data_IF_487652356736
#
_entry.id   IF_487652356736
#
_cell.length_a   1.000
_cell.length_b   1.000
_cell.length_c   1.000
_cell.angle_alpha   90.00
_cell.angle_beta   90.00
_cell.angle_gamma   90.00
#
_symmetry.space_group_name_H-M   'P 1'
#
loop_
_entity.id
_entity.type
_entity.pdbx_description
1 polymer ?
#
# COMPACT_ATOMS: atom_id res chain seq x y z
N UNK A 1 3.38 -4.55 -31.57
CA UNK A 1 2.68 -3.50 -31.46
C UNK A 1 2.30 -3.27 -32.18
N UNK A 2 0.52 -3.29 -32.44
CA UNK A 2 -0.75 -3.05 -33.37
C UNK A 2 -0.19 -1.41 -33.64
N UNK A 3 -0.42 -1.22 -34.95
CA UNK A 3 -0.12 0.20 -35.56
C UNK A 3 -1.10 1.17 -35.39
N UNK A 4 -0.39 1.92 -34.96
CA UNK A 4 -1.48 3.24 -34.77
C UNK A 4 -2.79 3.50 -35.97
N UNK A 5 -3.52 4.10 -36.12
CA UNK A 5 -4.02 4.60 -37.04
C UNK A 5 -3.65 5.77 -37.26
N UNK A 6 -3.12 6.10 -38.77
CA UNK A 6 -2.93 7.42 -39.11
C UNK A 6 -3.75 8.90 -38.36
N UNK A 7 -5.00 8.41 -38.77
CA UNK A 7 -6.12 9.63 -38.31
C UNK A 7 -5.66 9.83 -36.97
N UNK A 8 -5.12 8.79 -35.73
CA UNK A 8 -4.70 9.45 -34.59
C UNK A 8 -3.88 9.61 -34.46
N UNK A 9 -2.48 9.60 -34.99
CA UNK A 9 -1.52 10.38 -35.08
C UNK A 9 -2.30 11.85 -35.39
N UNK A 10 -2.35 11.97 -36.67
CA UNK A 10 -2.74 13.10 -36.82
C UNK A 10 -3.58 13.94 -36.31
N UNK A 11 -4.80 13.43 -34.92
CA UNK A 11 -5.03 14.27 -34.29
C UNK A 11 -4.05 14.51 -32.91
N UNK A 12 -3.15 13.79 -32.36
CA UNK A 12 -1.55 13.71 -31.25
C UNK A 12 -1.03 14.61 -31.85
N UNK A 13 -1.08 14.89 -33.59
CA UNK A 13 0.28 16.25 -34.26
C UNK A 13 -0.82 17.05 -33.55
N UNK A 14 -1.98 17.40 -33.99
CA UNK A 14 -2.66 18.83 -34.35
C UNK A 14 -2.81 19.13 -33.19
N UNK A 15 -3.29 18.31 -31.51
CA UNK A 15 -2.71 18.25 -30.56
C UNK A 15 -1.54 19.23 -29.99
N UNK A 16 -0.23 18.74 -30.46
CA UNK A 16 1.02 18.87 -29.82
C UNK A 16 1.07 20.46 -30.38
N UNK A 17 0.56 20.90 -31.69
CA UNK A 17 0.56 22.14 -32.19
C UNK A 17 0.21 23.30 -31.09
N UNK A 18 -0.52 22.98 -30.39
CA UNK A 18 -1.36 23.76 -29.84
C UNK A 18 -0.71 24.65 -28.18
N UNK A 19 0.41 24.46 -28.19
CA UNK A 19 0.62 25.05 -27.23
C UNK A 19 2.23 25.22 -27.07
N UNK A 20 3.03 26.65 -27.21
CA UNK A 20 4.53 26.34 -26.81
C UNK A 20 4.51 27.23 -25.75
N UNK A 21 5.53 27.28 -24.72
CA UNK A 21 5.95 27.63 -23.34
C UNK A 21 7.16 27.38 -23.04
N UNK A 22 7.95 28.27 -22.69
CA UNK A 22 9.59 28.16 -22.75
C UNK A 22 9.80 27.43 -21.83
N UNK A 23 10.89 26.44 -21.77
CA UNK A 23 12.03 25.40 -20.79
C UNK A 23 12.28 26.37 -20.10
N UNK A 24 11.97 25.42 -18.94
CA UNK A 24 12.65 25.81 -17.29
C UNK A 24 13.30 24.44 -16.38
N UNK A 25 14.37 24.36 -16.42
CA UNK A 25 15.09 23.26 -15.54
C UNK A 25 15.53 23.10 -14.11
N UNK A 26 14.49 22.84 -13.40
CA UNK A 26 14.91 22.47 -12.08
C UNK A 26 14.85 20.85 -11.59
N UNK A 27 16.26 20.37 -10.48
CA UNK A 27 16.37 19.00 -10.34
C UNK A 27 15.07 18.35 -9.45
N UNK A 28 14.97 16.96 -9.50
CA UNK A 28 14.27 16.70 -8.50
C UNK A 28 14.46 16.93 -6.77
N UNK A 29 13.48 16.78 -6.11
CA UNK A 29 13.98 17.09 -4.39
C UNK A 29 13.89 15.77 -3.89
N UNK A 30 14.27 15.87 -2.77
CA UNK A 30 14.96 14.37 -2.10
C UNK A 30 13.56 13.41 -1.37
N UNK A 31 12.35 14.05 -1.25
CA UNK A 31 11.19 13.58 -0.59
C UNK A 31 10.15 12.69 -1.54
N UNK A 32 10.77 11.41 -2.02
CA UNK A 32 9.72 10.84 -2.90
C UNK A 32 9.34 9.64 -2.52
N UNK A 33 8.28 8.34 -2.37
CA UNK A 33 8.36 7.75 -1.71
C UNK A 33 8.26 6.80 -2.92
N UNK A 34 8.96 5.45 -2.64
CA UNK A 34 9.14 4.36 -3.29
C UNK A 34 7.58 4.56 -4.57
N UNK A 35 6.90 4.12 -4.28
CA UNK A 35 5.55 3.71 -5.17
C UNK A 35 5.37 5.21 -6.36
N UNK A 36 5.77 6.33 -5.73
CA UNK A 36 5.88 7.60 -6.37
C UNK A 36 6.82 7.28 -7.50
N UNK A 37 8.14 6.95 -7.04
CA UNK A 37 9.32 6.49 -7.89
C UNK A 37 8.78 5.48 -9.07
N UNK A 38 8.55 4.90 -8.47
CA UNK A 38 8.19 3.31 -9.60
C UNK A 38 7.41 3.89 -11.07
N UNK A 39 6.01 4.49 -10.17
CA UNK A 39 5.14 5.12 -10.93
C UNK A 39 6.07 6.40 -12.14
N UNK A 40 6.53 7.30 -11.70
CA UNK A 40 7.01 8.07 -12.16
C UNK A 40 8.43 7.59 -13.19
N UNK A 41 9.00 6.61 -12.98
CA UNK A 41 9.87 5.38 -13.98
C UNK A 41 9.22 5.13 -14.97
N UNK A 42 7.68 4.67 -14.92
CA UNK A 42 6.89 3.88 -15.49
C UNK A 42 6.61 5.02 -16.71
N UNK A 43 5.98 6.55 -16.41
CA UNK A 43 5.52 7.31 -16.95
C UNK A 43 6.94 7.83 -17.79
N UNK A 44 7.71 8.51 -16.74
CA UNK A 44 9.45 8.64 -18.32
C UNK A 44 9.20 7.39 -19.40
N UNK A 45 8.95 6.41 -19.34
CA UNK A 45 9.72 5.21 -20.65
C UNK A 45 8.40 5.76 -21.14
N UNK A 46 6.71 5.87 -20.91
CA UNK A 46 5.57 5.99 -21.74
C UNK A 46 6.41 7.41 -22.51
N UNK A 47 7.09 8.58 -21.74
CA UNK A 47 6.67 9.84 -22.63
C UNK A 47 7.89 9.83 -23.33
N UNK A 48 8.91 9.42 -23.32
CA UNK A 48 9.80 8.80 -24.23
C UNK A 48 9.81 8.40 -25.36
N UNK A 49 8.59 6.74 -25.14
CA UNK A 49 8.36 6.11 -26.38
C UNK A 49 7.04 7.06 -26.83
N UNK A 50 6.25 8.13 -26.53
CA UNK A 50 5.43 8.91 -26.85
C UNK A 50 6.13 10.03 -27.90
N UNK A 51 7.29 10.47 -27.94
CA UNK A 51 7.95 11.49 -28.55
C UNK A 51 9.33 11.08 -29.60
N UNK A 52 9.82 9.87 -29.59
CA UNK A 52 10.22 9.10 -30.19
C UNK A 52 9.19 8.41 -31.36
N UNK A 53 7.86 8.20 -30.79
CA UNK A 53 7.06 7.84 -32.07
C UNK A 53 6.76 8.87 -32.59
N UNK A 54 6.48 10.48 -32.40
CA UNK A 54 6.36 11.51 -33.21
C UNK A 54 7.73 12.03 -33.79
N UNK A 55 8.66 11.78 -33.46
CA UNK A 55 9.91 12.45 -33.96
C UNK A 55 9.77 13.88 -33.42
N UNK A 56 9.82 14.07 -32.24
CA UNK A 56 9.81 15.41 -31.77
C UNK A 56 11.14 15.77 -31.94
N UNK A 57 11.76 16.81 -32.73
CA UNK A 57 12.97 17.31 -32.93
C UNK A 57 13.23 18.07 -31.79
N UNK A 58 12.97 18.41 -30.48
CA UNK A 58 13.70 19.04 -29.49
C UNK A 58 13.31 18.58 -28.05
N UNK A 59 12.96 17.16 -28.44
CA UNK A 59 13.17 16.31 -27.10
C UNK A 59 14.19 16.05 -26.79
N UNK A 60 14.54 15.40 -25.31
CA UNK A 60 15.71 15.08 -24.42
C UNK A 60 15.34 13.91 -24.03
N UNK A 61 15.95 13.02 -24.26
CA UNK A 61 15.51 11.49 -23.65
C UNK A 61 16.14 11.74 -21.93
N UNK A 62 17.65 12.38 -21.74
CA UNK A 62 17.94 12.32 -21.11
C UNK A 62 17.18 13.41 -19.72
N UNK A 63 16.62 14.12 -19.98
CA UNK A 63 15.63 15.09 -18.97
C UNK A 63 14.35 14.74 -19.76
N UNK A 64 13.49 14.03 -19.90
CA UNK A 64 12.45 14.04 -21.00
C UNK A 64 11.29 14.97 -20.22
N UNK A 65 11.45 15.79 -18.74
CA UNK A 65 10.21 16.83 -18.26
C UNK A 65 11.00 17.95 -18.33
N UNK A 66 12.33 18.35 -19.04
CA UNK A 66 13.00 19.54 -18.95
C UNK A 66 11.74 20.78 -19.61
N UNK A 67 10.77 20.58 -20.49
CA UNK A 67 9.75 21.47 -20.58
C UNK A 67 8.50 20.78 -20.21
N UNK A 68 7.80 20.86 -19.09
CA UNK A 68 6.54 20.69 -18.40
C UNK A 68 5.61 20.88 -19.89
N UNK A 69 4.27 19.71 -20.00
CA UNK A 69 3.83 19.75 -20.73
C UNK A 69 2.47 20.49 -21.01
N UNK A 70 2.10 21.01 -22.05
CA UNK A 70 0.65 21.83 -21.81
C UNK A 70 -0.08 21.06 -21.79
N UNK A 71 -1.66 21.84 -21.88
CA UNK A 71 -2.95 21.13 -21.14
C UNK A 71 -3.07 20.10 -22.66
N UNK A 72 -3.02 20.57 -23.72
CA UNK A 72 -3.11 19.94 -24.91
C UNK A 72 -1.92 18.94 -25.31
N UNK A 73 -0.98 19.28 -24.40
CA UNK A 73 0.30 18.03 -25.09
C UNK A 73 0.29 16.92 -23.90
N UNK A 74 -0.79 17.01 -22.64
CA UNK A 74 -1.14 16.00 -21.90
C UNK A 74 -2.25 15.24 -22.20
N UNK A 75 -3.24 15.61 -23.19
CA UNK A 75 -3.82 15.48 -24.13
C UNK A 75 -3.59 14.64 -24.70
N UNK A 76 -2.62 15.01 -25.78
CA UNK A 76 -1.79 14.47 -26.57
C UNK A 76 -1.27 13.20 -26.42
N UNK A 77 -0.88 13.25 -25.29
CA UNK A 77 -0.07 11.91 -24.54
C UNK A 77 -0.93 10.97 -23.91
N UNK A 78 -1.54 11.16 -23.46
CA UNK A 78 -3.00 10.20 -22.70
C UNK A 78 -3.44 9.86 -23.90
N UNK A 79 -4.07 9.98 -25.03
CA UNK A 79 -4.54 9.86 -26.34
C UNK A 79 -3.53 8.29 -26.75
N UNK A 80 -2.37 9.41 -26.88
CA UNK A 80 -1.13 7.83 -27.42
C UNK A 80 -1.45 6.73 -26.43
N UNK A 81 -0.73 7.03 -24.96
CA UNK A 81 -1.20 5.74 -23.99
C UNK A 81 -2.17 4.90 -24.12
N UNK A 82 -3.65 5.68 -24.74
CA UNK A 82 -4.68 4.69 -24.67
C UNK A 82 -4.62 3.96 -26.06
N UNK A 83 -4.20 4.43 -26.65
CA UNK A 83 -3.89 3.87 -28.11
C UNK A 83 -2.82 2.52 -28.42
N UNK A 84 -1.59 2.85 -27.48
CA UNK A 84 -0.98 1.84 -27.55
C UNK A 84 -0.38 0.81 -26.67
N UNK A 85 -1.06 1.31 -25.47
CA UNK A 85 -0.62 0.45 -24.28
C UNK A 85 -1.69 -0.43 -23.60
N UNK A 86 -1.85 -1.84 -23.48
CA UNK A 86 -2.60 -2.44 -23.20
C UNK A 86 -2.60 -2.37 -21.28
N UNK A 87 -3.42 -2.59 -20.61
CA UNK A 87 -3.31 -2.53 -19.23
C UNK A 87 -2.75 -4.09 -18.87
N UNK A 88 -2.23 -4.09 -17.57
CA UNK A 88 -1.39 -5.17 -17.34
C UNK A 88 -2.01 -6.27 -17.70
N UNK A 89 -3.55 -6.63 -17.43
CA UNK A 89 -3.83 -7.65 -17.19
C UNK A 89 -4.36 -7.92 -19.12
N UNK A 90 -3.95 -7.54 -19.97
CA UNK A 90 -3.77 -7.58 -21.58
C UNK A 90 -5.05 -7.13 -22.09
N UNK A 91 -5.91 -6.72 -21.19
CA UNK A 91 -7.09 -5.53 -21.32
C UNK A 91 -7.24 -3.93 -21.88
N UNK A 92 -8.00 -3.29 -21.91
CA UNK A 92 -8.10 -1.63 -22.22
C UNK A 92 -7.52 -1.31 -21.00
N UNK A 93 -6.75 0.17 -20.98
CA UNK A 93 -6.11 0.74 -19.83
C UNK A 93 -7.01 1.64 -19.30
N UNK A 94 -7.46 1.17 -17.61
CA UNK A 94 -7.81 2.11 -17.34
C UNK A 94 -8.24 3.46 -17.03
N UNK A 95 -8.96 4.37 -16.87
CA UNK A 95 -9.22 5.73 -16.52
C UNK A 95 -8.30 5.71 -15.08
N UNK A 96 -8.60 5.14 -14.50
CA UNK A 96 -7.64 5.45 -13.08
C UNK A 96 -6.57 5.23 -12.81
N UNK A 97 -5.67 4.22 -14.18
CA UNK A 97 -4.26 4.64 -14.47
C UNK A 97 -4.11 6.08 -15.31
N UNK A 98 -4.50 6.21 -16.23
CA UNK A 98 -4.68 7.74 -16.75
C UNK A 98 -4.68 8.84 -15.90
N UNK A 99 -5.76 9.20 -14.47
CA UNK A 99 -5.37 9.90 -13.74
C UNK A 99 -4.61 9.58 -12.63
N UNK A 100 -3.78 8.42 -12.68
CA UNK A 100 -2.54 8.45 -11.69
C UNK A 100 -1.41 9.26 -12.93
N UNK A 101 -1.47 9.00 -13.97
CA UNK A 101 -0.65 10.00 -14.63
C UNK A 101 -0.54 11.47 -14.45
N UNK A 102 -1.93 11.89 -14.68
CA UNK A 102 -2.18 13.28 -14.58
C UNK A 102 -1.50 13.87 -13.09
N UNK A 103 -1.93 12.92 -11.97
CA UNK A 103 -1.34 13.16 -10.57
C UNK A 103 -0.06 13.20 -10.16
N UNK A 104 0.83 12.38 -11.30
CA UNK A 104 2.60 12.34 -11.07
C UNK A 104 2.74 13.10 -11.83
N UNK A 105 2.08 13.98 -12.57
CA UNK A 105 2.37 15.23 -13.59
C UNK A 105 2.61 16.50 -12.48
N UNK A 106 1.44 16.41 -12.16
CA UNK A 106 1.34 17.65 -10.92
C UNK A 106 2.13 17.62 -9.77
N UNK A 107 2.59 16.53 -9.07
CA UNK A 107 3.42 16.16 -8.22
C UNK A 107 4.99 16.80 -9.09
N UNK A 108 5.28 16.17 -10.19
CA UNK A 108 6.38 16.60 -11.04
C UNK A 108 6.36 17.97 -11.24
N UNK A 109 5.11 18.63 -11.50
CA UNK A 109 5.34 19.91 -11.44
C UNK A 109 5.53 20.63 -10.39
N UNK A 110 5.31 20.15 -8.90
CA UNK A 110 5.09 20.96 -7.59
C UNK A 110 6.41 20.78 -7.61
N UNK A 111 7.17 19.60 -7.91
CA UNK A 111 9.00 19.30 -7.40
C UNK A 111 9.65 19.90 -8.29
N UNK A 112 9.79 20.18 -9.67
CA UNK A 112 10.25 20.86 -10.12
C UNK A 112 10.30 22.54 -10.41
N UNK A 113 9.08 22.97 -10.50
CA UNK A 113 8.38 24.41 -10.21
C UNK A 113 8.50 25.18 -8.66
N UNK A 114 8.25 24.28 -7.79
CA UNK A 114 7.32 25.03 -6.64
C UNK A 114 5.89 24.86 -6.74
N UNK A 115 5.29 25.06 -7.90
CA UNK A 115 4.43 25.38 -8.36
C UNK A 115 3.62 24.53 -8.28
N UNK A 116 1.99 24.60 -7.85
CA UNK A 116 0.83 23.68 -7.84
C UNK A 116 0.50 23.58 -9.35
N UNK A 117 -0.33 22.66 -9.79
CA UNK A 117 -1.11 22.21 -11.14
C UNK A 117 -2.14 23.35 -11.38
N UNK A 118 -2.75 24.27 -11.71
CA UNK A 118 -4.08 24.56 -12.03
C UNK A 118 -5.08 23.70 -11.73
N UNK A 119 -5.65 24.13 -10.76
CA UNK A 119 -7.11 22.87 -10.77
C UNK A 119 -8.35 23.24 -11.72
N UNK A 120 -8.21 24.31 -12.85
CA UNK A 120 -9.00 24.51 -13.46
C UNK A 120 -8.70 22.82 -15.09
N UNK A 121 -7.51 23.33 -14.97
CA UNK A 121 -6.82 22.70 -16.12
C UNK A 121 -6.54 21.17 -15.47
N UNK A 122 -6.49 20.23 -14.17
CA UNK A 122 -6.39 19.12 -14.12
C UNK A 122 -8.00 18.78 -13.86
N UNK A 123 -9.23 19.93 -13.72
CA UNK A 123 -10.78 19.37 -13.89
C UNK A 123 -11.07 18.91 -15.78
N UNK A 124 -10.32 20.25 -16.68
CA UNK A 124 -10.60 19.71 -17.92
C UNK A 124 -9.79 18.45 -17.88
N UNK A 125 -8.49 17.79 -18.20
CA UNK A 125 -8.34 16.94 -17.87
C UNK A 125 -8.75 15.58 -17.74
N UNK A 126 -9.40 15.93 -16.49
CA UNK A 126 -10.52 14.56 -16.10
C UNK A 126 -11.11 14.02 -16.83
N UNK A 127 -12.49 15.71 -17.31
CA UNK A 127 -13.39 15.05 -18.14
C UNK A 127 -12.95 14.80 -19.43
N UNK A 128 -11.41 15.29 -20.18
CA UNK A 128 -11.24 14.49 -21.52
C UNK A 128 -11.07 12.85 -21.10
N UNK A 129 -10.57 12.90 -20.04
CA UNK A 129 -9.93 11.00 -19.53
C UNK A 129 -11.80 10.64 -19.71
N UNK A 130 -12.01 11.38 -18.84
CA UNK A 130 -13.63 10.33 -18.38
C UNK A 130 -14.43 10.48 -19.87
N UNK A 131 -14.22 11.07 -20.43
CA UNK A 131 -15.23 11.15 -21.31
C UNK A 131 -14.41 11.23 -23.06
N UNK A 132 -13.68 11.55 -23.46
CA UNK A 132 -12.96 11.30 -24.71
C UNK A 132 -12.54 10.34 -24.82
N UNK A 133 -11.24 9.71 -23.75
CA UNK A 133 -10.64 8.55 -24.11
C UNK A 133 -11.54 7.66 -23.88
N UNK A 134 -12.48 7.43 -23.36
CA UNK A 134 -13.29 6.39 -22.72
C UNK A 134 -13.89 5.67 -24.29
N UNK A 135 -14.77 6.80 -25.04
CA UNK A 135 -14.94 6.66 -26.33
C UNK A 135 -13.61 6.31 -27.41
N UNK A 136 -12.60 6.74 -26.57
CA UNK A 136 -11.33 5.87 -27.79
C UNK A 136 -11.03 4.82 -27.01
N UNK A 137 -11.79 4.10 -25.85
CA UNK A 137 -11.49 2.80 -25.85
C UNK A 137 -10.67 2.67 -24.45
N UNK A 138 -10.61 3.79 -23.61
CA UNK A 138 -10.38 3.61 -21.89
C UNK A 138 -11.14 2.77 -21.58
N UNK A 139 -11.01 1.90 -20.59
CA UNK A 139 -11.54 1.36 -20.13
C UNK A 139 -12.36 2.33 -18.19
N UNK A 140 -13.62 1.61 -17.89
CA UNK A 140 -14.11 2.13 -16.97
C UNK A 140 -14.32 1.22 -15.86
N UNK A 141 -13.89 0.27 -16.48
CA UNK A 141 -14.69 -1.15 -15.41
C UNK A 141 -13.36 -1.26 -14.28
N UNK A 142 -14.04 -1.55 -13.15
CA UNK A 142 -13.08 -2.10 -11.76
C UNK A 142 -13.67 -3.77 -12.32
N UNK A 143 -12.15 -4.15 -11.97
CA UNK A 143 -12.30 -5.52 -11.85
C UNK A 143 -12.80 -6.28 -10.45
N UNK A 144 -13.49 -7.35 -10.55
CA UNK A 144 -14.25 -8.04 -9.82
C UNK A 144 -13.17 -8.06 -8.64
N UNK A 145 -13.31 -8.06 -7.83
CA UNK A 145 -12.57 -8.61 -6.31
C UNK A 145 -13.40 -9.19 -5.52
N UNK A 146 -13.59 -10.64 -5.40
CA UNK A 146 -14.29 -11.06 -4.91
C UNK A 146 -13.81 -11.36 -3.08
N UNK A 147 -14.63 -10.57 -2.03
CA UNK A 147 -14.11 -11.06 -0.76
C UNK A 147 -13.14 -12.45 -0.48
N UNK A 148 -11.91 -11.98 0.06
CA UNK A 148 -11.69 -13.56 0.47
C UNK A 148 -12.70 -13.90 1.67
N UNK A 149 -13.55 -15.48 1.67
CA UNK A 149 -14.26 -16.07 2.55
C UNK A 149 -13.37 -16.40 4.03
N UNK A 150 -14.33 -16.67 4.76
CA UNK A 150 -13.09 -17.46 6.10
C UNK A 150 -12.80 -18.77 5.52
N UNK A 151 -13.59 -19.86 4.77
CA UNK A 151 -12.79 -21.03 4.25
C UNK A 151 -11.55 -21.05 3.53
N UNK A 152 -11.38 -19.82 2.62
CA UNK A 152 -10.35 -19.17 1.53
C UNK A 152 -9.37 -19.08 2.67
N UNK A 153 -9.30 -18.48 3.86
CA UNK A 153 -8.24 -17.80 4.60
C UNK A 153 -7.83 -19.42 5.57
N UNK A 154 -8.32 -19.79 5.88
CA UNK A 154 -7.93 -21.38 6.59
C UNK A 154 -7.30 -22.14 5.92
N UNK A 155 -7.42 -22.46 4.27
CA UNK A 155 -6.95 -22.90 3.63
C UNK A 155 -6.15 -22.44 2.90
N UNK A 156 -5.35 -21.59 2.59
CA UNK A 156 -4.50 -21.01 2.85
C UNK A 156 -3.43 -20.84 3.51
N UNK A 157 -3.77 -21.08 4.62
CA UNK A 157 -3.15 -20.97 5.86
C UNK A 157 -2.55 -22.32 6.08
N UNK A 158 -3.25 -23.55 5.81
CA UNK A 158 -2.59 -24.75 5.89
C UNK A 158 -2.11 -25.70 4.69
N UNK A 159 -2.61 -25.15 3.69
CA UNK A 159 -1.54 -25.93 2.65
C UNK A 159 -0.08 -25.55 2.39
N UNK A 160 0.34 -24.63 2.89
CA UNK A 160 1.47 -23.39 2.67
C UNK A 160 2.59 -24.08 3.56
N UNK A 161 3.63 -24.56 3.16
CA UNK A 161 5.06 -25.14 3.85
C UNK A 161 5.94 -23.51 4.34
N UNK A 162 5.76 -23.37 5.92
CA UNK A 162 6.36 -22.41 6.04
C UNK A 162 7.94 -22.60 6.53
N UNK A 163 8.93 -22.23 6.17
CA UNK A 163 10.27 -22.61 6.71
C UNK A 163 10.79 -22.22 8.32
N UNK A 164 9.71 -21.41 8.83
CA UNK A 164 9.92 -21.29 10.54
C UNK A 164 8.40 -21.28 10.91
N UNK A 165 8.03 -21.64 12.03
CA UNK A 165 6.34 -22.16 12.65
C UNK A 165 5.76 -20.70 12.66
N UNK A 166 6.60 -19.96 12.98
CA UNK A 166 6.35 -18.40 13.78
C UNK A 166 5.71 -17.38 12.53
N UNK A 167 6.50 -18.21 11.09
CA UNK A 167 5.54 -17.24 9.90
C UNK A 167 4.89 -17.51 9.86
N UNK A 168 3.91 -18.88 9.75
CA UNK A 168 2.75 -19.82 10.00
C UNK A 168 1.98 -18.47 10.81
N UNK A 169 2.02 -18.59 11.86
CA UNK A 169 1.52 -17.97 13.22
C UNK A 169 1.44 -16.50 12.83
N UNK A 170 2.09 -15.49 12.47
CA UNK A 170 2.39 -13.98 12.20
C UNK A 170 1.64 -14.24 11.27
N UNK A 171 1.61 -14.69 9.70
CA UNK A 171 0.73 -14.80 8.88
C UNK A 171 -1.10 -14.36 9.27
N UNK A 172 -1.43 -15.90 9.91
CA UNK A 172 -2.48 -15.94 10.04
C UNK A 172 -3.07 -14.91 11.06
N UNK A 173 -2.04 -14.24 12.24
CA UNK A 173 -2.73 -13.44 12.82
C UNK A 173 -3.10 -11.88 12.10
N UNK A 174 -2.08 -11.42 10.92
CA UNK A 174 -1.65 -10.54 10.48
C UNK A 174 -3.41 -10.58 9.40
N UNK A 175 -3.21 -11.90 8.50
CA UNK A 175 -4.57 -12.23 8.14
C UNK A 175 -6.27 -11.69 8.86
N UNK A 176 -5.91 -12.34 10.11
CA UNK A 176 -7.44 -12.32 10.98
C UNK A 176 -7.67 -10.65 11.35
N UNK A 177 -6.25 -10.16 11.71
CA UNK A 177 -6.51 -8.51 11.90
C UNK A 177 -6.99 -7.73 10.94
N UNK A 178 -6.18 -8.81 9.31
CA UNK A 178 -6.98 -7.76 8.27
C UNK A 178 -8.37 -8.07 7.91
N UNK A 179 -8.95 -9.31 8.28
CA UNK A 179 -10.44 -9.58 8.50
C UNK A 179 -10.90 -9.03 9.15
N UNK A 180 -10.90 -9.26 10.46
CA UNK A 180 -12.09 -8.52 11.45
C UNK A 180 -12.03 -6.56 11.32
N UNK A 181 -10.91 -5.82 10.84
CA UNK A 181 -10.86 -4.46 10.91
C UNK A 181 -10.77 -4.07 10.26
N UNK A 182 -11.04 -4.52 8.62
CA UNK A 182 -10.75 -4.18 6.92
C UNK A 182 -9.20 -3.62 7.47
N UNK A 183 -8.18 -3.32 8.02
CA UNK A 183 -7.05 -2.06 7.87
C UNK A 183 -6.36 -2.28 6.97
N UNK A 184 -5.33 -1.37 6.26
CA UNK A 184 -4.50 -1.58 5.43
C UNK A 184 -3.46 -2.32 6.04
N UNK A 185 -2.84 -3.03 5.26
CA UNK A 185 -1.06 -4.00 5.94
C UNK A 185 -0.44 -2.76 6.36
N UNK A 186 -0.33 -2.05 5.50
CA UNK A 186 0.58 -0.31 5.90
C UNK A 186 0.49 0.02 7.78
N UNK A 187 -0.48 -0.36 8.05
CA UNK A 187 -0.95 0.18 9.84
C UNK A 187 -0.19 -0.75 10.76
N UNK A 188 -0.45 -2.16 10.18
CA UNK A 188 0.18 -2.83 11.17
C UNK A 188 1.27 -4.26 11.15
N UNK A 189 1.88 -3.75 9.80
CA UNK A 189 3.34 -4.17 9.32
C UNK A 189 4.20 -2.88 8.64
N UNK A 190 5.43 -3.24 8.44
CA UNK A 190 6.21 -2.03 7.73
C UNK A 190 5.94 -1.65 6.34
N UNK A 191 5.37 -0.67 6.15
CA UNK A 191 4.26 0.22 5.28
C UNK A 191 5.51 0.31 3.87
N UNK A 192 5.29 -0.46 2.91
CA UNK A 192 5.84 -0.17 1.47
C UNK A 192 6.08 1.16 0.81
N UNK A 193 5.38 2.02 1.26
CA UNK A 193 5.68 3.16 0.84
C UNK A 193 6.77 4.04 2.12
N UNK A 194 6.64 3.46 2.55
CA UNK A 194 7.66 4.00 4.23
C UNK A 194 8.72 2.78 4.46
N UNK A 195 9.63 2.22 3.43
CA UNK A 195 10.55 1.85 3.44
C UNK A 195 11.94 2.09 4.64
N UNK A 196 12.45 1.29 5.52
CA UNK A 196 13.48 1.59 6.78
C UNK A 196 12.71 1.97 7.70
N UNK A 197 11.22 2.47 8.18
CA UNK A 197 10.30 2.67 8.99
C UNK A 197 10.80 2.12 10.37
N UNK A 198 10.64 0.97 9.88
CA UNK A 198 10.22 -0.01 10.99
C UNK A 198 9.45 -0.13 12.07
N UNK A 199 8.04 0.57 11.62
CA UNK A 199 7.06 0.40 11.85
C UNK A 199 5.90 -0.18 11.58
N UNK A 200 5.17 -0.26 12.71
CA UNK A 200 4.11 -1.23 13.03
C UNK A 200 3.27 -1.33 14.26
N UNK A 201 2.99 -2.75 14.48
CA UNK A 201 2.26 -3.03 16.12
C UNK A 201 3.61 -3.80 16.76
N UNK A 202 3.79 -2.97 18.09
CA UNK A 202 4.77 -3.33 19.16
C UNK A 202 3.88 -3.52 20.26
N UNK A 203 4.63 -4.61 21.07
CA UNK A 203 4.26 -4.88 22.25
C UNK A 203 3.08 -3.59 23.20
N UNK A 204 4.02 -2.42 22.84
CA UNK A 204 3.82 -1.47 24.00
C UNK A 204 2.33 -0.74 23.07
N UNK A 205 1.71 -1.83 22.11
CA UNK A 205 0.59 -0.64 21.68
C UNK A 205 -0.56 -2.08 22.04
N UNK A 206 0.05 -2.70 22.98
CA UNK A 206 -1.22 -3.92 23.07
C UNK A 206 -1.57 -3.49 24.90
N UNK A 207 -3.01 -4.03 25.20
CA UNK A 207 -3.34 -3.96 26.24
C UNK A 207 -4.29 -5.27 26.40
N UNK A 208 -3.70 -5.93 27.13
CA UNK A 208 -4.66 -7.39 27.12
C UNK A 208 -5.30 -7.67 28.81
N UNK A 209 -6.36 -7.64 28.49
CA UNK A 209 -7.47 -7.91 29.84
C UNK A 209 -8.29 -9.14 29.83
N UNK A 210 -8.27 -9.69 31.37
CA UNK A 210 -9.45 -10.57 31.76
C UNK A 210 -10.41 -10.12 31.82
N UNK A 211 -11.20 -10.46 31.31
CA UNK A 211 -12.78 -10.15 31.67
C UNK A 211 -13.43 -11.48 32.25
N UNK A 212 -13.91 -11.47 33.65
CA UNK A 212 -14.93 -12.14 33.90
C UNK A 212 -16.41 -12.29 33.51
N UNK A 213 -16.82 -12.73 33.13
CA UNK A 213 -18.27 -12.54 32.54
C UNK A 213 -19.19 -13.04 33.82
N UNK A 214 -20.65 -12.51 33.74
CA UNK A 214 -21.55 -13.08 34.78
C UNK A 214 -22.05 -13.89 35.13
N UNK A 215 -21.96 -15.02 33.71
CA UNK A 215 -22.39 -16.37 33.61
C UNK A 215 -20.56 -17.24 34.24
N UNK A 216 -19.98 -16.56 35.00
CA UNK A 216 -18.72 -17.13 35.36
C UNK A 216 -17.44 -17.65 34.26
N UNK A 217 -17.95 -17.52 33.06
CA UNK A 217 -16.56 -17.64 31.61
C UNK A 217 -15.72 -16.31 32.03
N UNK A 218 -14.69 -16.89 31.82
CA UNK A 218 -13.52 -16.17 31.54
C UNK A 218 -13.39 -15.72 30.05
N UNK A 219 -12.80 -14.35 29.92
CA UNK A 219 -12.53 -14.14 28.19
C UNK A 219 -11.79 -13.15 28.28
N UNK A 220 -10.83 -12.95 27.53
CA UNK A 220 -9.51 -12.55 26.85
C UNK A 220 -9.79 -11.73 26.10
N UNK A 221 -9.61 -10.15 25.89
CA UNK A 221 -9.65 -9.24 25.41
C UNK A 221 -8.10 -9.02 25.02
N UNK A 222 -7.72 -8.62 23.41
CA UNK A 222 -6.28 -7.37 23.70
C UNK A 222 -6.93 -6.45 22.80
N UNK A 223 -7.04 -5.29 23.43
CA UNK A 223 -6.77 -3.88 22.75
C UNK A 223 -5.29 -3.62 21.82
N UNK A 224 -5.39 -3.37 21.02
CA UNK A 224 -4.32 -3.07 20.26
C UNK A 224 -4.71 -1.25 19.07
N UNK A 225 -3.49 -0.72 19.66
CA UNK A 225 -3.09 0.18 19.39
C UNK A 225 -2.69 1.10 17.87
N UNK A 226 -3.59 1.39 17.06
CA UNK A 226 -3.20 1.38 15.44
C UNK A 226 -2.54 3.29 15.41
N UNK A 227 -1.27 3.09 15.20
CA UNK A 227 -0.65 4.47 14.82
C UNK A 227 -0.17 4.66 13.62
N UNK A 228 0.16 3.69 13.03
CA UNK A 228 0.50 3.79 11.14
C UNK A 228 -0.20 4.28 10.21
N UNK A 229 -1.67 4.84 10.62
CA UNK A 229 -2.74 5.12 9.68
C UNK A 229 -2.27 6.06 8.45
N UNK A 230 -2.90 5.46 7.59
CA UNK A 230 -2.75 6.76 6.36
C UNK A 230 -3.20 8.04 6.55
N UNK A 231 -2.40 8.93 5.76
CA UNK A 231 -2.71 10.59 6.14
C UNK A 231 -2.86 11.25 7.51
N UNK A 232 -2.38 10.04 8.77
CA UNK A 232 -3.03 10.76 9.95
C UNK A 232 -1.75 10.66 10.39
N UNK A 233 -0.52 9.88 10.39
CA UNK A 233 0.78 9.18 10.65
C UNK A 233 1.31 10.41 11.75
N UNK A 234 2.07 10.51 12.62
CA UNK A 234 2.42 11.43 14.18
C UNK A 234 1.54 12.31 14.34
N UNK A 235 0.01 11.99 14.07
CA UNK A 235 -0.75 12.47 15.00
C UNK A 235 -1.87 11.45 15.77
N UNK A 236 -1.17 11.48 16.91
CA UNK A 236 -1.28 10.52 18.06
C UNK A 236 -2.88 10.85 18.93
N UNK A 237 -3.29 12.38 19.09
CA UNK A 237 -4.98 12.40 19.26
C UNK A 237 -5.98 11.28 17.97
N UNK A 238 -5.12 10.87 16.44
CA UNK A 238 -6.00 10.25 15.68
C UNK A 238 -5.31 8.42 15.64
N UNK A 239 -4.51 8.51 16.60
CA UNK A 239 -4.63 6.91 17.06
C UNK A 239 -5.59 6.09 17.55
N UNK A 240 -6.14 4.96 16.62
CA UNK A 240 -7.16 4.15 16.47
C UNK A 240 -7.31 3.02 17.48
N UNK A 241 -7.87 2.54 18.48
CA UNK A 241 -7.37 1.07 19.24
C UNK A 241 -8.97 -0.03 18.62
N UNK A 242 -8.51 -1.01 18.59
CA UNK A 242 -9.05 -2.23 17.80
C UNK A 242 -8.96 -3.09 19.17
N UNK A 243 -10.05 -3.37 19.37
CA UNK A 243 -10.28 -4.62 20.08
C UNK A 243 -10.73 -6.27 19.69
N UNK A 244 -9.67 -6.94 19.57
CA UNK A 244 -9.84 -8.69 19.60
C UNK A 244 -10.40 -8.93 20.68
N UNK A 245 -11.21 -10.00 20.49
CA UNK A 245 -11.88 -10.79 21.16
C UNK A 245 -11.63 -12.46 21.09
N UNK A 246 -11.22 -13.61 22.12
CA UNK A 246 -11.29 -14.48 22.49
C UNK A 246 -12.25 -15.14 21.72
N UNK A 247 -12.24 -16.12 20.70
CA UNK A 247 -13.14 -17.21 20.12
C UNK A 247 -12.75 -18.37 20.95
N UNK A 248 -14.10 -18.61 21.48
CA UNK A 248 -13.85 -20.21 21.97
C UNK A 248 -14.60 -21.38 21.01
N UNK A 249 -15.59 -20.99 19.57
CA UNK A 249 -16.26 -21.86 19.01
C UNK A 249 -14.64 -22.34 17.98
N UNK A 250 -14.25 -21.35 17.78
CA UNK A 250 -12.91 -21.59 16.61
C UNK A 250 -11.42 -21.18 16.81
N UNK A 251 -10.86 -22.33 17.87
CA UNK A 251 -9.52 -21.77 18.31
C UNK A 251 -8.41 -21.66 17.12
N UNK A 252 -9.06 -22.09 15.92
CA UNK A 252 -8.23 -21.75 14.41
C UNK A 252 -8.11 -20.10 13.99
N UNK A 253 -9.30 -19.58 14.66
CA UNK A 253 -9.50 -18.55 13.96
C UNK A 253 -9.24 -17.40 15.56
N UNK A 254 -9.40 -17.83 16.46
CA UNK A 254 -9.02 -17.19 17.96
C UNK A 254 -7.77 -16.16 17.41
N UNK A 255 -7.80 -14.95 17.65
CA UNK A 255 -6.66 -13.61 17.03
C UNK A 255 -6.32 -13.56 18.51
N UNK A 256 -6.68 -13.85 19.84
CA UNK A 256 -5.94 -12.88 21.08
C UNK A 256 -5.39 -14.77 21.37
N UNK A 257 -5.78 -16.26 20.88
CA UNK A 257 -4.64 -17.29 21.06
C UNK A 257 -3.48 -16.65 20.43
N UNK A 258 -3.54 -16.27 19.03
CA UNK A 258 -2.67 -15.94 18.80
C UNK A 258 -1.70 -14.92 18.67
N UNK A 259 -2.00 -13.96 19.29
CA UNK A 259 -1.54 -12.69 19.68
C UNK A 259 -0.42 -13.19 21.31
N UNK A 260 -1.30 -14.20 21.75
CA UNK A 260 -0.73 -14.64 23.22
C UNK A 260 0.70 -15.83 23.11
N UNK A 261 0.14 -16.55 22.18
CA UNK A 261 1.47 -17.47 21.80
C UNK A 261 2.48 -16.69 21.00
N UNK A 262 2.44 -15.86 20.19
CA UNK A 262 3.73 -14.48 20.06
C UNK A 262 4.19 -14.19 21.05
N UNK A 263 3.19 -13.69 22.42
CA UNK A 263 4.08 -13.19 23.45
C UNK A 263 4.77 -13.89 24.43
N UNK A 264 3.96 -14.88 24.73
CA UNK A 264 5.10 -16.12 25.18
C UNK A 264 6.12 -16.48 24.90
N UNK A 265 6.19 -16.80 22.97
CA UNK A 265 7.31 -17.20 22.53
C UNK A 265 8.69 -15.52 22.43
N UNK A 266 8.37 -14.56 22.24
CA UNK A 266 8.94 -13.44 22.91
C UNK A 266 9.12 -12.94 24.52
N UNK A 267 8.80 -13.57 25.32
CA UNK A 267 9.12 -13.49 26.88
C UNK A 267 8.49 -11.97 27.02
N UNK A 268 7.55 -12.07 26.56
CA UNK A 268 6.84 -10.26 26.35
C UNK A 268 5.74 -9.95 27.59
N UNK A 269 5.13 -11.05 28.14
CA UNK A 269 4.62 -11.01 29.29
C UNK A 269 4.67 -10.95 30.82
N UNK A 270 4.33 -9.79 31.69
CA UNK A 270 5.25 -9.99 32.93
C UNK A 270 4.77 -10.67 33.91
N UNK A 271 5.40 -11.63 34.24
CA UNK A 271 4.76 -12.71 35.56
C UNK A 271 4.19 -14.02 34.41
N UNK A 272 4.63 -13.96 33.35
CA UNK A 272 3.66 -15.14 32.92
C UNK A 272 4.41 -16.10 31.57
N UNK A 273 4.94 -17.15 31.79
CA UNK A 273 6.05 -17.86 31.05
C UNK A 273 5.51 -19.13 30.54
N UNK A 274 4.19 -19.67 31.41
CA UNK A 274 3.47 -21.08 30.99
C UNK A 274 2.37 -20.99 30.51
N UNK A 275 1.34 -21.70 30.16
CA UNK A 275 0.21 -21.55 29.87
C UNK A 275 -0.42 -21.58 31.45
N UNK A 276 -0.27 -22.26 31.81
CA UNK A 276 -0.78 -22.16 33.51
C UNK A 276 -0.78 -21.15 34.61
N UNK A 277 0.33 -20.13 34.14
CA UNK A 277 0.20 -18.62 34.80
C UNK A 277 -0.97 -18.06 34.00
N UNK A 278 -1.13 -18.27 32.61
CA UNK A 278 -2.21 -17.57 31.90
C UNK A 278 -3.07 -17.89 32.45
N UNK A 279 -3.78 -19.00 32.66
CA UNK A 279 -5.24 -19.53 33.42
C UNK A 279 -5.05 -18.89 34.62
N UNK A 280 -4.40 -18.77 35.57
CA UNK A 280 -4.18 -18.10 36.95
C UNK A 280 -4.80 -16.39 36.86
N UNK A 281 -4.68 -15.73 35.55
CA UNK A 281 -4.49 -14.51 35.76
C UNK A 281 -6.15 -14.28 35.33
N UNK A 282 -6.68 -13.02 36.48
CA UNK A 282 -7.89 -13.23 36.77
C UNK A 282 -8.23 -11.56 36.14
N UNK A 283 -6.92 -10.70 35.66
CA UNK A 283 -7.32 -9.46 36.10
C UNK A 283 -6.10 -9.01 34.87
N UNK A 284 -5.66 -7.57 34.44
CA UNK A 284 -5.04 -7.18 33.57
C UNK A 284 -3.34 -7.97 33.39
N UNK A 285 -3.03 -8.03 32.17
CA UNK A 285 -1.89 -9.09 31.75
C UNK A 285 -1.09 -7.66 31.15
N UNK A 286 0.42 -7.41 31.65
CA UNK A 286 1.04 -6.39 31.50
C UNK A 286 2.05 -7.13 30.72
N UNK A 287 2.31 -6.02 29.91
CA UNK A 287 3.88 -6.24 29.32
C UNK A 287 4.88 -5.82 30.02
N UNK A 288 5.97 -7.13 29.48
CA UNK A 288 7.22 -6.60 30.25
C UNK A 288 8.28 -5.19 30.13
N UNK A 289 8.64 -4.28 30.66
CA UNK A 289 9.79 -2.99 29.82
C UNK A 289 10.32 -3.53 29.03
N UNK A 290 11.09 -5.13 29.38
CA UNK A 290 12.29 -4.85 27.93
C UNK A 290 11.56 -5.47 26.60
N UNK A 291 10.11 -6.01 26.50
CA UNK A 291 9.62 -6.33 25.46
C UNK A 291 8.68 -5.00 24.72
N UNK A 292 8.33 -4.09 25.41
CA UNK A 292 7.86 -2.84 24.64
C UNK A 292 7.63 -2.44 23.31
N UNK A 293 9.32 -2.08 22.94
CA UNK A 293 9.59 -2.24 21.83
C UNK A 293 9.55 -2.68 20.83
N UNK A 294 9.47 -4.56 21.15
CA UNK A 294 9.42 -5.50 20.18
C UNK A 294 8.72 -5.13 19.45
N UNK A 295 8.43 -5.69 18.18
CA UNK A 295 7.51 -6.11 17.17
C UNK A 295 6.99 -7.31 17.53
N UNK A 296 5.68 -7.17 17.49
CA UNK A 296 4.28 -8.22 17.42
C UNK A 296 4.84 -9.27 16.31
N UNK A 297 4.40 -8.71 15.76
CA UNK A 297 4.73 -9.38 13.72
C UNK A 297 6.72 -8.85 13.52
N UNK A 298 7.26 -9.52 13.59
CA UNK A 298 8.82 -9.94 13.27
C UNK A 298 9.18 -10.29 12.52
N UNK A 299 10.29 -10.06 11.38
CA UNK A 299 10.84 -10.08 10.53
C UNK A 299 11.42 -11.97 10.90
N UNK A 300 11.66 -12.26 9.71
CA UNK A 300 12.44 -13.49 9.83
C UNK A 300 14.36 -12.74 8.29
N UNK A 301 14.84 -13.04 9.28
CA UNK A 301 16.54 -12.76 8.81
C UNK A 301 17.41 -14.06 8.65
N UNK A 302 18.11 -13.80 7.15
CA UNK A 302 19.32 -14.85 7.20
C UNK A 302 18.56 -16.01 6.35
N UNK A 303 19.74 -17.12 6.14
CA UNK A 303 19.12 -17.97 4.97
C UNK A 303 18.71 -19.38 6.33
N UNK A 304 18.45 -18.82 7.06
CA UNK A 304 17.83 -19.82 8.46
C UNK A 304 16.07 -19.34 9.06
N UNK A 305 15.75 -17.98 8.65
CA UNK A 305 14.69 -17.69 8.54
C UNK A 305 15.04 -17.22 10.19
N UNK A 306 15.60 -16.93 10.78
CA UNK A 306 16.01 -16.47 11.60
C UNK A 306 15.03 -15.42 12.52
N UNK A 307 14.28 -15.45 13.54
CA UNK A 307 13.20 -14.19 13.94
C UNK A 307 14.02 -13.14 14.54
N UNK A 308 14.01 -11.87 13.82
CA UNK A 308 14.78 -10.69 14.16
C UNK A 308 14.47 -9.98 15.58
N UNK A 309 15.49 -9.53 16.36
CA UNK A 309 15.23 -8.88 17.79
C UNK A 309 14.48 -7.81 17.31
N UNK A 310 14.41 -7.19 16.34
CA UNK A 310 13.64 -5.48 16.77
C UNK A 310 13.34 -5.30 14.92
N UNK A 311 13.41 -5.91 13.77
CA UNK A 311 12.98 -5.56 12.83
C UNK A 311 10.89 -6.04 12.34
N UNK A 312 10.71 -4.89 12.26
CA UNK A 312 8.72 -5.39 11.71
C UNK A 312 8.85 -6.37 9.87
N UNK A 313 8.06 -7.08 10.41
CA UNK A 313 7.22 -7.71 9.41
C UNK A 313 7.26 -6.90 8.14
N UNK A 314 7.95 -6.92 7.04
CA UNK A 314 7.25 -6.15 5.87
C UNK A 314 5.99 -6.32 5.04
N UNK A 315 5.03 -5.29 4.66
CA UNK A 315 3.89 -5.61 4.29
C UNK A 315 3.70 -6.28 2.65
N UNK A 316 5.11 -6.53 1.99
CA UNK A 316 5.29 -7.30 0.86
C UNK A 316 5.44 -9.01 1.60
N UNK A 317 5.83 -9.02 2.46
CA UNK A 317 5.92 -10.25 2.79
C UNK A 317 4.56 -11.15 3.58
N UNK A 318 3.83 -10.16 3.46
CA UNK A 318 2.21 -11.11 3.66
C UNK A 318 1.58 -11.20 2.00
N UNK A 319 1.62 -10.91 1.39
CA UNK A 319 1.56 -11.15 -0.27
C UNK A 319 2.11 -12.23 -1.09
#
# INVERSE_FOLDING_TARGET
MEAIAETDLDEIRRLQQAGATAPYIVPLGEHCSTPYLKTLATMRRAWIAYHEALKTPSFQAEDPFATMPTESGLQAFLLYIVMTRKGKTGGRLCTSTLKKYLINFSKLRHSRLGKTSDRAICKRITGYINHHLVKRGASQDSMPRPPATAPVIIDACDEHEFEHPRARLQLSLAILILMYFGVRPGEIVEASCHPGSNEGILYKGLSILVLNNVDGRRRLVVEVLLRNRKGVRSKRIKDLSMFLLEDFERPEMCPVAQVLALAIADHALDSIDTLDDLKARTTWIRIRESAKEVPVLRRLVGPRQAVSDNRILKAGSLA
#
